data_IF_314513701834
#
_entry.id   IF_314513701834
#
_cell.length_a   1.000
_cell.length_b   1.000
_cell.length_c   1.000
_cell.angle_alpha   90.00
_cell.angle_beta   90.00
_cell.angle_gamma   90.00
#
_symmetry.space_group_name_H-M   'P 1'
#
loop_
_entity.id
_entity.type
_entity.pdbx_description
1 polymer ?
#
# COMPACT_ATOMS: atom_id res chain seq x y z
N UNK A 1 -18.24 25.58 -0.99
CA UNK A 1 -17.42 24.13 -0.11
C UNK A 1 -15.67 24.72 -0.66
N UNK A 2 -14.83 25.07 0.43
CA UNK A 2 -13.05 25.22 -0.27
C UNK A 2 -12.98 24.12 0.10
N UNK A 3 -11.59 22.98 -0.97
CA UNK A 3 -11.11 22.31 -0.57
C UNK A 3 -9.98 22.94 0.92
N UNK A 4 -9.97 22.08 1.23
CA UNK A 4 -9.33 22.01 3.18
C UNK A 4 -7.77 21.42 2.99
N UNK A 5 -6.79 22.14 2.35
CA UNK A 5 -5.73 21.40 2.33
C UNK A 5 -5.26 20.04 3.06
N UNK A 6 -5.01 20.62 4.50
CA UNK A 6 -5.15 20.12 5.37
C UNK A 6 -6.02 18.64 6.11
N UNK A 7 -7.06 18.64 5.55
CA UNK A 7 -7.72 17.50 5.62
C UNK A 7 -6.70 16.02 4.21
N UNK A 8 -6.54 17.02 3.45
CA UNK A 8 -6.13 15.75 2.05
C UNK A 8 -4.37 15.61 2.20
N UNK A 9 -3.87 16.43 3.55
CA UNK A 9 -2.00 16.11 3.66
C UNK A 9 -2.57 15.45 4.51
N UNK A 10 -3.58 15.36 5.72
CA UNK A 10 -3.66 14.42 6.84
C UNK A 10 -4.03 13.20 6.81
N UNK A 11 -4.71 13.08 5.27
CA UNK A 11 -5.69 11.65 4.71
C UNK A 11 -4.06 11.23 3.66
N UNK A 12 -3.35 12.10 3.55
CA UNK A 12 -2.10 11.65 2.93
C UNK A 12 -0.99 10.84 3.56
N UNK A 13 -1.14 11.13 5.16
CA UNK A 13 -0.47 10.79 6.30
C UNK A 13 -0.79 9.60 6.50
N UNK A 14 -2.05 9.25 7.08
CA UNK A 14 -3.14 8.36 7.40
C UNK A 14 -2.38 7.21 6.32
N UNK A 15 -2.67 7.02 4.92
CA UNK A 15 -1.94 6.33 4.19
C UNK A 15 -1.20 6.12 4.19
N UNK A 16 0.26 6.64 4.35
CA UNK A 16 1.38 6.57 4.14
C UNK A 16 1.40 4.83 5.52
N UNK A 17 1.07 5.51 6.83
CA UNK A 17 0.99 4.39 8.15
C UNK A 17 0.47 3.22 7.71
N UNK A 18 -0.92 3.27 6.77
CA UNK A 18 -1.55 2.02 6.39
C UNK A 18 -0.65 1.23 5.35
N UNK A 19 0.30 1.95 4.91
CA UNK A 19 0.84 1.80 3.23
C UNK A 19 2.04 0.64 4.21
N UNK A 20 2.38 1.24 4.95
CA UNK A 20 4.13 0.72 5.98
C UNK A 20 3.16 -0.54 6.36
N UNK A 21 2.15 0.00 7.42
CA UNK A 21 1.67 -1.31 8.30
C UNK A 21 1.48 -2.95 7.66
N UNK A 22 0.32 -2.56 6.41
CA UNK A 22 0.28 -3.74 5.07
C UNK A 22 1.77 -4.21 4.63
N UNK A 23 3.03 -3.39 4.12
CA UNK A 23 3.73 -4.05 3.94
C UNK A 23 4.85 -4.87 4.80
N UNK A 24 4.66 -4.41 6.02
CA UNK A 24 5.46 -4.85 7.50
C UNK A 24 4.49 -6.16 7.74
N UNK A 25 3.11 -6.61 7.77
CA UNK A 25 2.10 -7.86 7.52
C UNK A 25 2.73 -8.89 6.28
N UNK A 26 2.66 -8.31 4.73
CA UNK A 26 2.96 -8.95 4.01
C UNK A 26 4.90 -9.51 3.99
N UNK A 27 5.83 -8.50 4.42
CA UNK A 27 6.90 -9.48 4.71
C UNK A 27 7.01 -10.40 5.76
N UNK A 28 6.05 -10.11 7.22
CA UNK A 28 5.83 -11.20 8.30
C UNK A 28 4.88 -12.62 7.73
N UNK A 29 4.24 -12.16 6.65
CA UNK A 29 4.19 -13.61 6.21
C UNK A 29 4.26 -14.47 5.04
N UNK A 30 4.95 -13.66 4.37
CA UNK A 30 6.07 -14.20 3.27
C UNK A 30 6.58 -15.70 3.30
N UNK A 31 7.25 -15.69 4.45
CA UNK A 31 7.90 -17.14 4.76
C UNK A 31 6.89 -17.97 5.23
N UNK A 32 6.02 -17.87 6.58
CA UNK A 32 5.10 -18.83 6.44
C UNK A 32 4.15 -19.05 5.82
N UNK A 33 3.13 -18.92 5.31
CA UNK A 33 3.07 -19.05 4.14
C UNK A 33 3.28 -19.51 2.79
N UNK A 34 4.33 -19.32 2.64
CA UNK A 34 5.18 -20.30 1.46
C UNK A 34 5.88 -21.70 2.07
N UNK A 35 6.21 -21.39 3.07
CA UNK A 35 6.49 -23.12 3.49
C UNK A 35 5.75 -24.09 4.35
N UNK A 36 4.16 -24.07 3.93
CA UNK A 36 3.53 -24.97 3.96
C UNK A 36 3.81 -26.40 4.41
N UNK A 37 3.81 -27.34 5.12
CA UNK A 37 4.38 -28.69 5.04
C UNK A 37 3.53 -29.48 4.55
N UNK A 38 3.60 -30.78 3.87
CA UNK A 38 2.55 -31.10 3.33
C UNK A 38 2.13 -32.04 4.34
N UNK A 39 0.65 -32.15 4.83
CA UNK A 39 0.32 -33.18 6.20
C UNK A 39 0.55 -34.63 6.61
N UNK A 40 0.66 -34.54 4.88
CA UNK A 40 0.81 -36.30 4.74
C UNK A 40 1.84 -36.74 3.31
N UNK A 41 2.67 -38.10 3.54
CA UNK A 41 3.79 -38.46 2.86
C UNK A 41 3.04 -39.11 1.70
N UNK A 42 1.56 -38.81 1.17
CA UNK A 42 1.28 -38.96 -0.45
C UNK A 42 1.37 -38.20 -1.26
N UNK A 43 1.28 -38.19 -2.84
CA UNK A 43 1.44 -37.13 -3.27
C UNK A 43 0.32 -36.00 -3.87
N UNK A 44 -0.65 -35.99 -3.00
CA UNK A 44 -1.90 -35.21 -3.26
C UNK A 44 -1.36 -34.29 -2.14
N UNK A 45 -1.33 -34.48 -0.56
CA UNK A 45 -0.71 -33.90 0.19
C UNK A 45 0.16 -32.70 -0.29
N UNK A 46 1.47 -33.26 -0.79
CA UNK A 46 2.82 -32.91 -1.23
C UNK A 46 2.54 -31.49 -2.67
N UNK A 47 1.21 -31.78 -3.52
CA UNK A 47 1.03 -31.11 -4.57
C UNK A 47 0.06 -29.82 -3.80
N UNK A 48 -0.46 -30.05 -3.20
CA UNK A 48 -1.58 -28.85 -2.00
C UNK A 48 -0.27 -28.25 -1.53
N UNK A 49 1.00 -28.27 -0.54
CA UNK A 49 1.49 -27.96 0.02
C UNK A 49 2.78 -27.13 -1.20
N UNK A 50 2.70 -27.90 -2.01
CA UNK A 50 3.21 -27.07 -3.38
C UNK A 50 2.96 -25.82 -4.21
N UNK A 51 1.43 -26.00 -4.38
CA UNK A 51 -0.01 -25.13 -4.44
C UNK A 51 0.30 -23.72 -3.50
N UNK A 52 0.42 -23.53 -2.44
CA UNK A 52 0.28 -23.21 -1.33
C UNK A 52 1.73 -22.03 -1.46
N UNK A 53 3.10 -22.74 -1.71
CA UNK A 53 4.13 -22.08 -1.92
C UNK A 53 4.07 -21.11 -3.35
N UNK A 54 3.57 -22.16 -4.68
CA UNK A 54 3.21 -20.58 -5.69
C UNK A 54 2.08 -19.64 -5.65
N UNK A 55 1.08 -19.91 -4.50
CA UNK A 55 0.07 -19.02 -4.46
C UNK A 55 1.02 -18.01 -3.56
N UNK A 56 1.86 -18.16 -2.71
CA UNK A 56 2.32 -17.32 -1.51
C UNK A 56 3.17 -16.28 -2.46
N UNK A 57 4.09 -16.95 -3.29
CA UNK A 57 5.04 -16.24 -4.42
C UNK A 57 4.31 -15.34 -4.83
N UNK A 58 3.32 -15.64 -5.97
CA UNK A 58 2.32 -14.53 -6.63
C UNK A 58 1.51 -13.82 -6.13
N UNK A 59 1.04 -13.78 -4.43
CA UNK A 59 0.71 -12.94 -3.68
C UNK A 59 1.62 -11.59 -3.32
N UNK A 60 2.96 -12.26 -3.14
CA UNK A 60 4.03 -11.50 -3.04
C UNK A 60 4.55 -10.52 -3.94
N UNK A 61 4.46 -11.11 -5.20
CA UNK A 61 4.90 -10.56 -6.36
C UNK A 61 3.87 -8.75 -6.57
N UNK A 62 2.65 -9.40 -6.26
CA UNK A 62 1.08 -9.00 -6.59
C UNK A 62 1.33 -7.63 -5.48
N UNK A 63 1.70 -7.83 -4.08
CA UNK A 63 1.70 -7.16 -2.96
C UNK A 63 2.89 -5.90 -3.02
N UNK A 64 3.83 -6.06 -3.81
CA UNK A 64 4.98 -5.31 -4.30
C UNK A 64 4.44 -4.41 -5.26
N UNK A 65 3.82 -5.04 -6.18
CA UNK A 65 3.44 -3.70 -7.34
C UNK A 65 1.86 -3.11 -6.66
N UNK A 66 1.55 -3.65 -5.38
CA UNK A 66 0.42 -2.86 -4.82
C UNK A 66 0.46 -2.12 -4.04
N UNK A 67 1.83 -2.07 -3.49
CA UNK A 67 2.82 -1.03 -2.39
C UNK A 67 3.44 0.47 -3.11
N UNK A 68 3.45 -0.40 -4.66
CA UNK A 68 4.31 0.79 -5.82
C UNK A 68 3.22 1.66 -5.79
N UNK A 69 2.24 0.92 -6.11
CA UNK A 69 0.72 2.00 -6.72
C UNK A 69 0.50 2.57 -5.93
N UNK A 70 0.47 2.32 -4.63
CA UNK A 70 -0.18 2.63 -3.28
C UNK A 70 0.83 3.86 -2.84
N UNK A 71 2.20 3.85 -2.86
CA UNK A 71 3.61 4.89 -2.37
C UNK A 71 3.24 6.30 -3.42
N UNK A 72 2.47 5.72 -4.68
CA UNK A 72 2.54 6.98 -6.42
C UNK A 72 1.49 7.48 -5.59
N UNK A 73 0.50 6.90 -5.37
CA UNK A 73 -0.80 7.33 -5.09
C UNK A 73 -1.18 8.41 -3.53
N UNK A 74 -0.49 7.78 -2.65
CA UNK A 74 -0.02 8.55 -1.32
C UNK A 74 0.67 10.23 -1.53
N UNK A 75 1.82 9.93 -2.84
CA UNK A 75 2.76 11.26 -3.36
C UNK A 75 1.61 12.13 -4.20
N UNK A 76 1.03 11.56 -4.71
CA UNK A 76 0.21 12.52 -5.47
C UNK A 76 -0.99 13.03 -4.54
N UNK A 77 -1.48 12.64 -3.66
CA UNK A 77 -2.30 13.52 -2.29
C UNK A 77 -1.66 14.28 -1.83
N UNK A 78 -0.24 14.05 -1.63
CA UNK A 78 0.47 15.52 -0.88
C UNK A 78 0.77 16.55 -1.59
N UNK A 79 1.44 16.04 -3.10
CA UNK A 79 1.64 17.49 -3.93
C UNK A 79 0.35 17.99 -4.18
N UNK A 80 -0.81 17.52 -4.56
CA UNK A 80 -1.97 17.78 -4.37
C UNK A 80 -2.73 18.93 -3.52
N UNK A 81 -2.55 18.25 -1.90
CA UNK A 81 -2.70 19.35 -0.69
C UNK A 81 -1.68 20.69 -0.97
N UNK A 82 -0.45 20.73 -1.28
CA UNK A 82 0.38 21.39 -1.76
C UNK A 82 0.04 22.25 -2.77
N UNK A 83 -0.24 21.50 -3.27
CA UNK A 83 -1.25 22.92 -5.00
C UNK A 83 -2.49 23.80 -4.67
N UNK A 84 -3.13 22.99 -3.93
CA UNK A 84 -4.71 23.59 -3.04
C UNK A 84 -4.05 24.80 -2.14
N UNK A 85 -3.03 24.45 -1.29
CA UNK A 85 -2.75 25.08 -0.18
C UNK A 85 -2.14 26.66 -0.57
N UNK A 86 -1.27 26.29 -1.64
CA UNK A 86 -0.31 27.13 -2.36
C UNK A 86 -1.67 28.09 -3.24
N UNK A 87 -2.64 27.67 -3.93
CA UNK A 87 -3.67 28.69 -4.83
C UNK A 87 -4.71 29.27 -3.37
N UNK A 88 -4.55 28.57 -2.64
CA UNK A 88 -5.13 29.65 -1.07
C UNK A 88 -4.58 30.59 -1.05
N UNK A 89 -3.43 30.42 -0.78
CA UNK A 89 -2.34 31.86 -0.56
C UNK A 89 -2.53 32.64 -1.26
N UNK A 90 -2.30 32.42 -2.56
CA UNK A 90 -2.30 33.46 -4.02
C UNK A 90 -3.27 34.24 -3.61
N UNK A 91 -4.62 33.67 -3.76
CA UNK A 91 -6.37 34.31 -3.93
C UNK A 91 -6.34 35.06 -2.65
N UNK A 92 -5.40 35.02 -1.95
CA UNK A 92 -5.79 35.67 -0.05
C UNK A 92 -4.73 37.01 -0.79
N UNK A 93 -3.72 37.31 -1.44
CA UNK A 93 -2.80 38.28 -1.37
C UNK A 93 -3.79 39.41 -2.27
N UNK A 94 -3.88 40.61 -2.20
CA UNK A 94 -4.24 41.89 -2.77
C UNK A 94 -4.66 41.80 -4.69
N UNK A 95 -5.29 42.07 -4.72
CA UNK A 95 -5.01 42.92 -6.33
C UNK A 95 -4.36 43.25 -6.57
N UNK A 96 -3.28 43.16 -7.39
CA UNK A 96 -2.54 44.59 -7.77
C UNK A 96 -2.78 45.24 -9.48
#
# INVERSE_FOLDING_TARGET
MNAVPEYVSAAANDLASIGSTITAANSSAAFPTSSVVAPGDDEVSAVIAALFGAHAQAYQVLSAQAASFHQQFVQLMTAGAAQYAAAEARNTLPLQ
#
